data_IF_859683038123
#
_entry.id   IF_859683038123
#
_cell.length_a   1.000
_cell.length_b   1.000
_cell.length_c   1.000
_cell.angle_alpha   90.00
_cell.angle_beta   90.00
_cell.angle_gamma   90.00
#
_symmetry.space_group_name_H-M   'P 1'
#
loop_
_entity.id
_entity.type
_entity.pdbx_description
1 polymer ?
#
# COMPACT_ATOMS: atom_id res chain seq x y z
N UNK A 1 0.30 15.21 -9.81
CA UNK A 1 1.43 14.96 -9.26
C UNK A 1 2.00 13.51 -10.38
N UNK A 2 3.42 14.23 -10.98
CA UNK A 2 4.29 12.93 -11.17
C UNK A 2 5.08 12.48 -9.81
N UNK A 3 5.15 11.64 -9.47
CA UNK A 3 5.82 10.76 -7.95
C UNK A 3 6.82 9.88 -8.79
N UNK A 4 8.28 9.94 -9.48
CA UNK A 4 9.05 8.75 -9.64
C UNK A 4 10.14 8.83 -8.71
N UNK A 5 10.43 7.51 -8.26
CA UNK A 5 11.61 7.35 -7.80
C UNK A 5 12.13 5.71 -7.72
N UNK A 6 13.10 5.44 -7.71
CA UNK A 6 14.14 4.23 -7.41
C UNK A 6 14.81 3.92 -6.32
N UNK A 7 14.24 2.03 -5.56
CA UNK A 7 15.82 2.32 -5.03
C UNK A 7 16.17 0.72 -4.76
N UNK A 8 17.00 0.35 -4.80
CA UNK A 8 17.17 -0.75 -4.99
C UNK A 8 17.12 -1.61 -3.00
N UNK A 9 16.79 -2.75 -3.46
CA UNK A 9 15.99 -3.78 -2.18
C UNK A 9 17.38 -4.73 -2.09
N UNK A 10 17.98 -5.24 -1.28
CA UNK A 10 18.40 -6.42 -0.65
C UNK A 10 17.42 -7.73 -0.47
N UNK A 11 16.51 -7.81 -1.68
CA UNK A 11 15.35 -8.86 -1.94
C UNK A 11 15.63 -9.31 -3.60
N UNK A 12 15.24 -10.72 -3.74
CA UNK A 12 15.09 -11.25 -4.90
C UNK A 12 13.95 -10.57 -5.98
N UNK A 13 13.55 -10.21 -6.96
CA UNK A 13 11.90 -9.81 -7.36
C UNK A 13 10.77 -10.51 -6.96
N UNK A 14 11.02 -11.84 -6.71
CA UNK A 14 9.70 -12.58 -6.41
C UNK A 14 9.40 -11.94 -5.03
N UNK A 15 10.38 -11.84 -4.23
CA UNK A 15 10.34 -11.56 -2.70
C UNK A 15 9.77 -10.40 -2.14
N UNK A 16 10.21 -9.21 -3.40
CA UNK A 16 9.48 -7.59 -3.76
C UNK A 16 8.42 -7.44 -4.21
N UNK A 17 7.94 -8.53 -4.81
CA UNK A 17 7.15 -8.63 -5.45
C UNK A 17 5.81 -9.38 -4.60
N UNK A 18 6.25 -10.16 -3.97
CA UNK A 18 5.20 -10.78 -2.30
C UNK A 18 4.66 -10.01 -1.60
N UNK A 19 6.18 -9.14 -1.52
CA UNK A 19 5.82 -8.16 -0.10
C UNK A 19 4.81 -6.95 -0.63
N UNK A 20 4.95 -6.60 -2.16
CA UNK A 20 3.85 -5.59 -2.66
C UNK A 20 2.76 -5.47 -3.13
N UNK A 21 2.51 -6.93 -3.20
CA UNK A 21 0.78 -7.35 -3.14
C UNK A 21 0.48 -8.24 -1.56
N UNK A 22 1.26 -8.25 -0.62
CA UNK A 22 0.78 -8.44 0.56
C UNK A 22 0.51 -7.63 1.80
N UNK A 23 -0.87 -7.65 1.90
CA UNK A 23 -2.09 -6.52 2.43
C UNK A 23 -1.27 -6.33 3.78
N UNK A 24 -1.07 -6.87 4.63
CA UNK A 24 -0.33 -7.16 6.03
C UNK A 24 0.84 -5.80 6.16
N UNK A 25 1.73 -6.27 4.96
CA UNK A 25 2.96 -5.94 4.92
C UNK A 25 2.94 -4.36 4.15
N UNK A 26 1.83 -4.03 3.15
CA UNK A 26 1.40 -2.79 2.99
C UNK A 26 0.66 -2.19 4.04
N UNK A 27 0.12 -2.86 4.90
CA UNK A 27 -0.65 -1.77 6.12
C UNK A 27 0.78 -1.66 7.20
N UNK A 28 1.54 -2.50 7.52
CA UNK A 28 2.32 -1.71 8.14
C UNK A 28 3.48 -0.68 7.65
N UNK A 29 3.71 -0.12 6.51
CA UNK A 29 4.54 0.56 5.80
C UNK A 29 3.31 1.61 5.56
N UNK A 30 2.77 1.73 5.41
CA UNK A 30 1.58 3.06 5.27
C UNK A 30 1.37 3.98 6.73
N UNK A 31 1.86 4.95 6.52
CA UNK A 31 2.15 5.81 8.00
C UNK A 31 0.45 5.80 8.79
N UNK A 32 0.16 5.59 9.55
CA UNK A 32 -1.20 5.53 9.92
C UNK A 32 -2.53 4.87 9.55
N UNK A 33 -2.12 4.10 8.50
CA UNK A 33 -2.38 2.82 7.76
C UNK A 33 -3.09 2.24 9.18
N UNK A 34 -4.85 2.03 9.38
CA UNK A 34 -5.85 0.87 10.31
C UNK A 34 -6.26 -0.16 9.79
N UNK A 35 -6.31 0.31 8.43
CA UNK A 35 -7.08 -1.35 8.18
C UNK A 35 -6.87 -1.32 6.23
N UNK A 36 -6.17 -2.30 5.56
CA UNK A 36 -5.43 -2.51 4.27
C UNK A 36 -6.58 -4.15 4.90
N UNK A 37 -7.09 -4.46 3.83
CA UNK A 37 -8.02 -5.63 3.54
C UNK A 37 -8.64 -5.96 2.03
N UNK A 38 -8.52 -7.32 1.82
CA UNK A 38 -8.70 -7.71 0.54
C UNK A 38 -10.15 -7.60 0.33
N UNK A 39 -11.09 -7.22 -0.29
CA UNK A 39 -12.52 -7.08 -0.87
C UNK A 39 -12.34 -8.18 -2.25
N UNK A 40 -11.48 -8.33 -3.13
CA UNK A 40 -11.52 -9.15 -4.24
C UNK A 40 -10.13 -9.61 -4.71
N UNK A 41 -10.00 -10.19 -5.53
CA UNK A 41 -8.62 -10.97 -6.03
C UNK A 41 -7.88 -9.30 -6.12
N UNK A 42 -8.35 -8.42 -6.45
CA UNK A 42 -7.76 -7.06 -7.63
C UNK A 42 -8.21 -5.90 -6.70
N UNK A 43 -8.83 -5.80 -5.73
CA UNK A 43 -9.39 -4.46 -4.65
C UNK A 43 -8.34 -4.67 -3.26
N UNK A 44 -9.00 -3.64 -2.15
CA UNK A 44 -8.88 -3.72 -0.88
C UNK A 44 -9.70 -2.54 -0.83
N UNK A 45 -9.67 -2.51 0.76
CA UNK A 45 -10.36 -1.33 1.13
C UNK A 45 -9.38 -0.72 2.21
N UNK A 46 -9.02 0.40 2.22
CA UNK A 46 -8.28 0.65 3.27
C UNK A 46 -8.71 1.92 3.80
N UNK A 47 -8.00 2.25 5.13
CA UNK A 47 -7.85 3.19 6.17
C UNK A 47 -6.96 3.47 6.82
N UNK A 48 -6.79 4.93 6.71
CA UNK A 48 -6.02 5.88 6.75
C UNK A 48 -5.87 7.31 7.81
N UNK A 49 -5.43 7.22 9.25
CA UNK A 49 -5.67 8.21 10.29
C UNK A 49 -4.65 8.86 10.21
N UNK A 50 -4.45 9.97 9.52
CA UNK A 50 -2.97 10.75 9.79
C UNK A 50 -2.95 12.15 10.85
N UNK A 51 -2.11 12.20 11.22
CA UNK A 51 -1.54 13.75 12.01
C UNK A 51 -0.72 14.34 12.06
N UNK A 52 -0.60 15.51 11.03
CA UNK A 52 0.22 16.47 10.78
C UNK A 52 0.12 17.74 11.63
N UNK A 53 0.99 18.16 12.37
CA UNK A 53 0.87 19.15 13.41
C UNK A 53 -0.36 19.21 14.03
N UNK A 54 -1.13 20.70 13.86
CA UNK A 54 -2.54 20.20 14.80
C UNK A 54 -3.65 19.51 14.03
N UNK A 55 -3.02 19.07 12.91
CA UNK A 55 -4.36 18.63 11.71
C UNK A 55 -4.04 17.27 11.59
N UNK A 56 -5.70 16.77 12.33
CA UNK A 56 -6.00 15.03 12.48
C UNK A 56 -7.31 15.09 10.88
N UNK A 57 -7.13 13.88 10.35
CA UNK A 57 -7.60 13.60 9.37
C UNK A 57 -7.81 12.08 9.35
N UNK A 58 -8.94 11.83 8.59
CA UNK A 58 -9.16 10.06 8.59
C UNK A 58 -9.79 10.33 7.30
N UNK A 59 -9.40 9.28 6.40
CA UNK A 59 -9.59 8.91 5.04
C UNK A 59 -9.66 7.45 5.01
N UNK A 60 -11.10 7.45 4.29
CA UNK A 60 -10.92 6.06 3.86
C UNK A 60 -11.12 5.70 2.11
N UNK A 61 -10.54 4.49 1.63
CA UNK A 61 -10.56 4.20 0.27
C UNK A 61 -10.79 3.28 -0.36
N UNK A 62 -10.17 2.94 -1.43
CA UNK A 62 -10.55 1.36 -2.47
C UNK A 62 -9.38 1.90 -3.14
N UNK A 63 -8.29 0.63 -2.86
CA UNK A 63 -7.18 0.09 -3.55
C UNK A 63 -7.40 -0.52 -5.21
N UNK A 64 -7.40 -0.23 -5.92
CA UNK A 64 -7.13 -0.92 -7.26
C UNK A 64 -6.31 -1.73 -7.94
N UNK A 65 -5.71 -2.59 -7.84
CA UNK A 65 -4.72 -3.48 -8.40
C UNK A 65 -5.34 -3.44 -10.52
N UNK A 66 -4.49 -2.85 -11.03
CA UNK A 66 -4.22 -2.86 -12.42
C UNK A 66 -3.43 -3.32 -12.80
N UNK A 67 -2.80 -3.72 -14.42
CA UNK A 67 -2.24 -4.39 -15.36
C UNK A 67 -0.94 -4.94 -14.64
N UNK A 68 -1.79 -5.83 -14.08
CA UNK A 68 -0.61 -7.07 -12.41
C UNK A 68 0.20 -7.75 -13.57
N UNK A 69 1.78 -7.96 -13.68
CA UNK A 69 2.27 -8.57 -14.34
C UNK A 69 3.13 -8.78 -13.39
N UNK A 70 3.55 -10.21 -12.99
CA UNK A 70 4.57 -10.69 -12.08
C UNK A 70 5.52 -11.00 -12.75
N UNK A 71 6.68 -10.79 -11.89
CA UNK A 71 8.44 -11.49 -12.52
C UNK A 71 8.21 -12.81 -12.96
#
# INVERSE_FOLDING_TARGET
MQMNGTRQLAATPEQAWQALNDPEMLKACIPGCDRFEAVTDLQYAMGVSIRIGPVAAKFSGTVTLADVVPP
#
